data_IF_204665629878
#
_entry.id   IF_204665629878
#
_cell.length_a   1.000
_cell.length_b   1.000
_cell.length_c   1.000
_cell.angle_alpha   90.00
_cell.angle_beta   90.00
_cell.angle_gamma   90.00
#
_symmetry.space_group_name_H-M   'P 1'
#
loop_
_entity.id
_entity.type
_entity.pdbx_description
1 polymer ?
#
# COMPACT_ATOMS: atom_id res chain seq x y z
N UNK A 1 18.29 -49.37 -5.32
CA UNK A 1 17.13 -49.34 -4.85
C UNK A 1 16.43 -48.04 -3.55
N UNK A 2 15.98 -47.19 -4.10
CA UNK A 2 15.82 -46.19 -2.87
C UNK A 2 14.86 -46.31 -2.14
N UNK A 3 15.21 -46.51 -0.67
CA UNK A 3 14.30 -46.40 0.24
C UNK A 3 13.31 -44.87 0.95
N UNK A 4 12.27 -45.08 -0.30
CA UNK A 4 11.04 -43.82 0.46
C UNK A 4 10.69 -44.01 1.62
N UNK A 5 11.39 -43.19 2.46
CA UNK A 5 10.69 -43.35 4.07
C UNK A 5 9.64 -42.68 4.04
N UNK A 6 8.32 -43.38 4.41
CA UNK A 6 6.85 -42.58 4.31
C UNK A 6 6.88 -41.68 5.70
N UNK A 7 6.16 -40.81 6.05
CA UNK A 7 5.66 -39.76 6.66
C UNK A 7 5.21 -40.61 8.19
N UNK A 8 4.71 -42.01 8.56
CA UNK A 8 4.80 -42.24 9.54
C UNK A 8 6.39 -43.02 9.83
N UNK A 9 7.37 -43.21 9.17
CA UNK A 9 8.37 -43.46 9.62
C UNK A 9 9.34 -42.39 10.31
N UNK A 10 9.13 -41.13 9.97
CA UNK A 10 9.64 -40.13 9.97
C UNK A 10 8.84 -39.78 11.73
N UNK A 11 7.61 -40.12 12.25
CA UNK A 11 6.67 -39.96 12.87
C UNK A 11 7.08 -40.40 14.32
N UNK A 12 7.81 -42.13 14.15
CA UNK A 12 8.49 -43.29 14.96
C UNK A 12 9.79 -42.99 15.44
N UNK A 13 10.68 -42.57 14.35
CA UNK A 13 11.41 -41.97 14.73
C UNK A 13 11.66 -40.66 15.35
N UNK A 14 10.76 -39.51 15.49
CA UNK A 14 10.76 -38.23 16.55
C UNK A 14 10.39 -38.76 17.71
N UNK A 15 9.49 -40.09 17.84
CA UNK A 15 9.04 -40.45 19.16
C UNK A 15 9.80 -41.27 19.73
N UNK A 16 11.11 -42.03 19.30
CA UNK A 16 11.77 -42.89 19.73
C UNK A 16 13.32 -42.13 20.81
N UNK A 17 12.92 -40.75 20.79
CA UNK A 17 14.33 -40.30 21.07
C UNK A 17 13.83 -39.23 22.57
N UNK A 18 14.03 -40.23 23.60
CA UNK A 18 13.72 -39.15 25.06
C UNK A 18 14.70 -38.16 25.54
N UNK A 19 14.17 -36.91 25.91
CA UNK A 19 14.95 -36.12 26.65
C UNK A 19 16.22 -35.57 26.37
N UNK A 20 16.26 -34.58 25.31
CA UNK A 20 17.62 -33.83 25.57
C UNK A 20 17.27 -32.07 26.04
N UNK A 21 17.47 -31.41 27.13
CA UNK A 21 16.89 -30.30 27.63
C UNK A 21 17.12 -29.47 26.50
N UNK A 22 16.05 -28.83 25.87
CA UNK A 22 16.04 -27.83 24.57
C UNK A 22 17.06 -26.67 25.74
N UNK A 23 18.10 -25.84 25.23
CA UNK A 23 18.19 -24.46 25.13
C UNK A 23 16.83 -23.77 24.71
N UNK A 24 16.85 -23.14 25.30
CA UNK A 24 15.79 -21.72 25.04
C UNK A 24 16.28 -21.17 23.95
N UNK A 25 15.33 -21.35 22.78
CA UNK A 25 15.45 -20.70 21.92
C UNK A 25 15.08 -19.13 22.09
N UNK A 26 16.21 -18.32 22.45
CA UNK A 26 15.58 -16.72 22.62
C UNK A 26 15.26 -16.41 21.11
N UNK A 27 13.43 -16.53 21.32
CA UNK A 27 12.53 -15.84 20.55
C UNK A 27 12.61 -13.88 20.44
N UNK A 28 13.24 -13.85 19.58
CA UNK A 28 14.37 -12.02 19.91
C UNK A 28 12.58 -11.92 19.18
N UNK A 29 11.95 -11.03 20.18
CA UNK A 29 10.61 -10.22 19.83
C UNK A 29 11.49 -9.15 19.39
N UNK A 30 10.45 -8.90 17.94
CA UNK A 30 10.71 -7.90 16.74
C UNK A 30 10.81 -6.61 18.32
N UNK A 31 11.52 -5.81 18.60
CA UNK A 31 11.94 -4.52 19.19
C UNK A 31 10.25 -3.99 18.79
N UNK A 32 9.37 -3.59 19.61
CA UNK A 32 8.29 -2.72 19.18
C UNK A 32 8.80 -1.25 19.13
N UNK A 33 9.25 -1.41 17.58
CA UNK A 33 9.07 0.16 17.34
C UNK A 33 8.05 0.90 16.90
N UNK A 34 8.07 1.69 17.78
CA UNK A 34 7.21 2.95 17.60
C UNK A 34 5.98 2.90 16.52
N UNK A 35 5.06 2.91 16.24
CA UNK A 35 4.63 3.16 14.66
C UNK A 35 5.26 4.43 14.41
N UNK A 36 5.54 4.69 13.06
CA UNK A 36 6.51 5.83 12.12
C UNK A 36 5.14 6.81 12.28
N UNK A 37 5.73 8.00 12.47
CA UNK A 37 4.64 9.34 13.24
C UNK A 37 4.27 9.35 11.53
N UNK A 38 2.64 9.56 11.54
CA UNK A 38 1.95 9.84 10.64
C UNK A 38 2.13 11.02 9.55
N UNK A 39 2.45 11.13 8.43
CA UNK A 39 2.73 12.58 7.95
C UNK A 39 1.30 13.10 7.59
N UNK A 40 1.44 14.70 7.93
CA UNK A 40 0.21 15.03 7.58
C UNK A 40 -0.97 14.94 5.91
N UNK A 41 0.22 14.57 5.30
CA UNK A 41 -0.51 14.24 4.51
C UNK A 41 -1.45 13.45 3.97
N UNK A 42 -0.76 12.13 4.68
CA UNK A 42 -1.58 11.18 4.75
C UNK A 42 -3.14 11.48 5.56
N UNK A 43 -2.96 12.24 6.53
CA UNK A 43 -4.50 12.88 7.10
C UNK A 43 -5.44 13.55 5.80
N UNK A 44 -5.18 14.51 5.35
CA UNK A 44 -5.29 15.03 4.76
C UNK A 44 -6.17 14.26 3.15
N UNK A 45 -5.37 13.31 2.88
CA UNK A 45 -5.74 12.43 2.05
C UNK A 45 -7.14 11.48 2.68
N UNK A 46 -7.31 11.54 3.78
CA UNK A 46 -8.11 10.27 5.05
C UNK A 46 -9.21 11.61 4.66
N UNK A 47 -9.22 12.75 5.01
CA UNK A 47 -10.17 13.43 5.27
C UNK A 47 -11.02 14.18 3.63
N UNK A 48 -10.31 13.53 2.76
CA UNK A 48 -11.33 13.58 1.63
C UNK A 48 -12.02 13.54 0.98
N UNK A 49 -13.42 13.72 1.10
CA UNK A 49 -14.56 12.87 0.88
C UNK A 49 -14.36 12.84 -0.64
N UNK A 50 -14.72 11.64 -1.07
CA UNK A 50 -14.91 11.40 -2.48
C UNK A 50 -16.11 10.13 -2.72
N UNK A 51 -16.92 10.44 -2.01
CA UNK A 51 -18.12 9.57 -2.16
C UNK A 51 -19.29 10.41 -3.43
N UNK A 52 -19.36 11.67 -2.78
CA UNK A 52 -20.19 12.10 -4.06
C UNK A 52 -19.69 12.02 -5.87
N UNK A 53 -18.36 11.48 -5.80
CA UNK A 53 -17.44 11.71 -7.46
C UNK A 53 -18.31 10.63 -8.02
N UNK A 54 -19.34 10.63 -8.96
CA UNK A 54 -20.00 9.94 -9.90
C UNK A 54 -18.53 9.60 -11.09
N UNK A 55 -17.64 10.43 -11.77
CA UNK A 55 -16.80 10.08 -12.73
C UNK A 55 -15.81 9.32 -12.24
N UNK A 56 -15.65 8.33 -13.32
CA UNK A 56 -14.50 7.26 -13.37
C UNK A 56 -13.18 7.93 -14.13
N UNK A 57 -11.98 7.97 -13.63
CA UNK A 57 -11.14 7.76 -13.68
C UNK A 57 -10.06 6.44 -14.18
N UNK A 58 -9.62 6.12 -15.28
CA UNK A 58 -8.90 5.37 -15.50
C UNK A 58 -7.56 5.96 -15.75
N UNK A 59 -6.59 5.53 -15.16
CA UNK A 59 -5.20 6.29 -15.50
C UNK A 59 -3.91 4.99 -14.88
N UNK A 60 -3.31 5.05 -16.49
CA UNK A 60 -1.94 4.58 -17.01
C UNK A 60 -1.11 4.86 -16.03
N UNK A 61 0.06 4.22 -15.52
CA UNK A 61 1.09 4.93 -14.58
C UNK A 61 2.13 3.86 -15.23
N UNK A 62 3.43 3.99 -15.16
CA UNK A 62 4.29 2.70 -15.38
C UNK A 62 4.23 2.48 -14.08
N UNK A 63 5.49 0.73 -13.73
CA UNK A 63 5.28 -0.07 -13.49
C UNK A 63 5.62 0.11 -12.32
N UNK A 64 6.75 0.95 -11.64
CA UNK A 64 7.60 1.77 -10.39
C UNK A 64 6.42 2.43 -9.74
N UNK A 65 5.69 3.51 -10.65
CA UNK A 65 4.83 4.40 -9.92
C UNK A 65 3.49 3.31 -9.44
N UNK A 66 3.05 2.29 -10.16
CA UNK A 66 1.86 0.85 -9.75
C UNK A 66 2.57 0.61 -8.70
N UNK A 67 3.72 0.51 -8.55
CA UNK A 67 3.89 -0.82 -6.96
C UNK A 67 4.13 0.14 -6.19
N UNK A 68 4.33 1.89 -6.03
CA UNK A 68 4.46 2.36 -4.93
C UNK A 68 3.06 3.08 -4.61
N UNK A 69 2.16 3.23 -5.60
CA UNK A 69 0.79 2.92 -5.45
C UNK A 69 0.05 1.84 -4.37
N UNK A 70 0.34 1.43 -4.87
CA UNK A 70 0.31 -0.51 -3.84
C UNK A 70 0.67 -0.69 -2.52
N UNK A 71 2.37 -0.16 -2.49
CA UNK A 71 2.60 -0.17 -1.41
C UNK A 71 2.12 1.06 -0.31
N UNK A 72 1.62 1.97 -0.99
CA UNK A 72 1.13 3.44 -0.34
C UNK A 72 -0.38 2.95 0.60
N UNK A 73 -0.97 2.17 -0.16
CA UNK A 73 -2.48 1.44 0.35
C UNK A 73 -2.26 0.85 1.28
N UNK A 74 -1.11 -0.43 1.38
CA UNK A 74 -0.91 -1.09 1.94
C UNK A 74 -0.82 -0.64 3.46
N UNK A 75 0.05 0.21 3.67
CA UNK A 75 0.90 0.83 4.53
C UNK A 75 -0.31 2.06 5.17
N UNK A 76 -0.86 2.66 4.09
CA UNK A 76 -2.23 3.73 5.27
C UNK A 76 -3.49 3.38 5.30
N UNK A 77 -3.66 2.37 4.68
CA UNK A 77 -5.12 1.95 4.19
C UNK A 77 -5.78 2.99 3.20
N UNK A 78 -5.41 3.65 2.17
CA UNK A 78 -5.78 5.14 1.26
C UNK A 78 -6.15 4.12 0.54
N UNK A 79 -7.08 4.26 -0.15
CA UNK A 79 -7.67 3.85 -1.38
C UNK A 79 -7.10 5.04 -2.87
N UNK A 80 -6.75 3.75 -3.98
CA UNK A 80 -6.18 4.79 -4.70
C UNK A 80 -6.85 5.08 -5.43
N UNK A 81 -8.17 5.46 -5.51
CA UNK A 81 -9.06 6.54 -6.09
C UNK A 81 -8.94 7.75 -5.89
N UNK A 82 -8.67 7.59 -4.07
CA UNK A 82 -8.87 9.21 -3.32
C UNK A 82 -7.57 9.41 -3.14
N UNK A 83 -6.24 9.06 -3.66
CA UNK A 83 -4.77 9.48 -3.92
C UNK A 83 -5.05 10.20 -5.03
N UNK A 84 -5.24 9.33 -5.99
CA UNK A 84 -5.71 10.08 -7.67
C UNK A 84 -6.45 11.71 -7.21
N UNK A 85 -7.59 11.37 -6.64
CA UNK A 85 -8.41 12.74 -6.61
C UNK A 85 -7.43 13.69 -5.76
N UNK A 86 -6.89 13.10 -4.77
CA UNK A 86 -6.06 14.24 -3.75
C UNK A 86 -4.93 14.56 -5.07
N UNK A 87 -4.47 14.08 -5.56
CA UNK A 87 -3.05 14.29 -6.42
C UNK A 87 -3.49 15.37 -7.81
N UNK A 88 -4.82 15.01 -8.33
CA UNK A 88 -5.00 15.90 -9.18
C UNK A 88 -5.38 17.40 -8.53
N UNK A 89 -6.11 17.37 -7.42
CA UNK A 89 -6.90 18.48 -6.26
C UNK A 89 -5.56 19.51 -6.32
N UNK A 90 -4.10 18.65 -5.64
CA UNK A 90 -3.38 19.17 -5.35
C UNK A 90 -2.42 20.14 -6.21
N UNK A 91 -2.29 19.78 -7.59
CA UNK A 91 -2.14 19.78 -8.78
C UNK A 91 -2.63 21.25 -9.07
N UNK A 92 -3.70 21.18 -9.66
CA UNK A 92 -4.29 22.57 -9.82
C UNK A 92 -4.52 23.85 -8.60
N UNK A 93 -3.99 23.24 -7.26
CA UNK A 93 -4.70 24.29 -6.32
C UNK A 93 -2.93 24.78 -6.13
N UNK A 94 -1.50 24.07 -6.44
CA UNK A 94 -0.26 24.37 -6.75
C UNK A 94 -0.13 25.14 -7.65
N UNK A 95 -0.27 25.04 -8.84
CA UNK A 95 -0.24 25.72 -10.17
C UNK A 95 -1.75 26.49 -10.68
N UNK A 96 -2.10 27.58 -10.04
CA UNK A 96 -2.79 28.26 -10.20
C UNK A 96 -3.10 28.90 -11.61
N UNK A 97 -1.90 28.96 -12.51
CA UNK A 97 -1.68 29.07 -13.56
C UNK A 97 -2.72 28.20 -14.88
N UNK A 98 -2.56 27.07 -14.59
CA UNK A 98 -3.86 26.06 -15.75
C UNK A 98 -4.54 26.29 -15.03
N UNK A 99 -5.40 27.29 -13.98
CA UNK A 99 -7.18 27.26 -13.83
C UNK A 99 -7.22 28.99 -14.54
N UNK A 100 -6.36 29.58 -15.01
CA UNK A 100 -6.34 30.61 -15.97
C UNK A 100 -5.92 30.30 -17.16
N UNK A 101 -4.95 29.70 -17.83
CA UNK A 101 -5.13 28.88 -19.48
C UNK A 101 -6.34 28.42 -19.48
N UNK A 102 -6.72 27.48 -18.92
CA UNK A 102 -8.22 26.57 -18.91
C UNK A 102 -8.99 28.56 -19.53
N UNK A 103 -9.33 29.11 -18.13
CA UNK A 103 -10.42 30.27 -18.54
C UNK A 103 -9.71 30.96 -20.13
N UNK A 104 -8.75 31.30 -20.26
CA UNK A 104 -8.38 32.08 -21.20
C UNK A 104 -8.65 31.10 -22.88
N UNK A 105 -8.66 30.03 -22.80
CA UNK A 105 -8.87 29.15 -23.98
C UNK A 105 -10.30 28.51 -23.72
N UNK A 106 -11.14 28.34 -22.41
CA UNK A 106 -12.66 28.78 -22.80
C UNK A 106 -13.08 29.85 -23.49
N UNK A 107 -12.76 31.12 -22.90
CA UNK A 107 -13.36 32.56 -23.54
C UNK A 107 -13.13 32.45 -25.08
N UNK A 108 -12.20 32.10 -25.84
CA UNK A 108 -12.16 31.45 -26.97
C UNK A 108 -13.00 30.69 -27.81
N UNK A 109 -13.51 29.85 -27.14
CA UNK A 109 -14.52 28.66 -27.44
C UNK A 109 -15.70 29.41 -28.17
N UNK A 110 -15.87 30.16 -29.15
CA UNK A 110 -17.39 29.60 -29.86
C UNK A 110 -17.51 28.88 -30.55
N UNK A 111 -18.40 28.54 -30.28
CA UNK A 111 -19.31 27.35 -30.44
C UNK A 111 -19.55 26.88 -31.86
#
# INVERSE_FOLDING_TARGET
>A
MSEIKTLADQLRSKMAKPDTPEKPVKVVKPKSAKPPDIPEIVSLMRDLDVSANKTLIHARVDAQTAQMIHHLKIATGIEVTRLICFSIRQLFDQNPELKSLIKAHLANFEL
#
